data_IF_111803106016
#
_entry.id   IF_111803106016
#
_cell.length_a   1.000
_cell.length_b   1.000
_cell.length_c   1.000
_cell.angle_alpha   90.00
_cell.angle_beta   90.00
_cell.angle_gamma   90.00
#
_symmetry.space_group_name_H-M   'P 1'
#
loop_
_entity.id
_entity.type
_entity.pdbx_description
1 polymer ?
#
# COMPACT_ATOMS: atom_id res chain seq x y z
N UNK A 1 -10.99 -7.96 13.07
CA UNK A 1 -9.82 -6.87 12.06
C UNK A 1 -9.65 -7.77 11.43
N UNK A 2 -9.56 -6.96 9.81
CA UNK A 2 -9.05 -7.84 8.47
C UNK A 2 -7.49 -7.10 8.39
N UNK A 3 -6.81 -6.73 8.08
CA UNK A 3 -5.61 -6.09 8.02
C UNK A 3 -5.01 -6.55 6.13
N UNK A 4 -5.56 -5.46 5.26
CA UNK A 4 -5.33 -5.56 3.92
C UNK A 4 -3.65 -5.63 3.94
N UNK A 5 -3.57 -6.61 3.02
CA UNK A 5 -1.74 -5.85 2.41
C UNK A 5 -1.97 -6.12 0.70
N UNK A 6 -0.94 -5.15 0.21
CA UNK A 6 -1.42 -4.57 -1.26
C UNK A 6 -0.16 -5.79 -1.74
N UNK A 7 -0.84 -6.60 -2.57
CA UNK A 7 0.17 -7.50 -3.30
C UNK A 7 0.04 -7.95 -4.48
N UNK A 8 0.65 -6.32 -5.60
CA UNK A 8 0.82 -6.26 -6.65
C UNK A 8 2.21 -6.62 -6.76
N UNK A 9 3.08 -6.36 -6.06
CA UNK A 9 4.48 -6.70 -6.06
C UNK A 9 5.49 -6.31 -4.67
N UNK A 10 6.53 -7.27 -4.57
CA UNK A 10 7.09 -6.80 -3.56
C UNK A 10 7.14 -7.58 -2.14
N UNK A 11 7.54 -7.32 -1.19
CA UNK A 11 7.54 -8.93 -0.03
C UNK A 11 6.35 -7.97 1.00
N UNK A 12 5.33 -8.29 0.01
CA UNK A 12 3.98 -8.23 0.74
C UNK A 12 3.64 -9.75 1.83
N UNK A 13 4.28 -11.09 1.35
CA UNK A 13 4.25 -12.70 1.93
C UNK A 13 5.05 -12.49 3.70
N UNK A 14 5.83 -11.56 3.49
CA UNK A 14 6.63 -11.36 4.84
C UNK A 14 5.67 -10.76 5.93
N UNK A 15 5.34 -9.48 5.29
CA UNK A 15 3.91 -8.88 6.48
C UNK A 15 2.73 -9.91 6.60
N UNK A 16 2.43 -10.74 5.96
CA UNK A 16 1.42 -11.80 6.00
C UNK A 16 1.79 -13.07 6.72
N UNK A 17 2.78 -13.46 6.77
CA UNK A 17 3.66 -14.03 7.74
C UNK A 17 3.81 -13.50 9.18
N UNK A 18 3.74 -12.31 9.49
CA UNK A 18 4.13 -11.74 10.91
C UNK A 18 2.51 -11.51 11.40
N UNK A 19 1.71 -11.09 10.32
CA UNK A 19 0.31 -10.66 11.01
C UNK A 19 -0.13 -12.41 11.13
N UNK A 20 0.15 -13.13 10.58
CA UNK A 20 -0.31 -14.93 11.35
C UNK A 20 0.31 -15.21 12.69
N UNK A 21 1.49 -15.28 12.61
CA UNK A 21 2.10 -15.25 13.80
C UNK A 21 1.74 -14.58 14.79
N UNK A 22 0.62 -13.24 14.98
CA UNK A 22 -0.19 -12.55 15.68
C UNK A 22 -1.62 -13.17 15.73
N UNK A 23 -2.32 -14.13 14.99
CA UNK A 23 -3.15 -14.45 14.94
C UNK A 23 -4.16 -13.15 14.05
N UNK A 24 -3.09 -12.79 13.71
CA UNK A 24 -3.93 -11.35 12.78
C UNK A 24 -4.97 -11.82 11.54
N UNK A 25 -6.20 -11.76 11.34
CA UNK A 25 -6.56 -12.26 9.68
C UNK A 25 -6.19 -10.74 8.78
N UNK A 26 -6.26 -11.42 7.88
CA UNK A 26 -5.05 -10.90 6.60
C UNK A 26 -5.80 -10.86 5.56
N UNK A 27 -6.05 -10.06 4.16
CA UNK A 27 -6.26 -10.24 2.94
C UNK A 27 -5.54 -9.57 2.43
N UNK A 28 -4.81 -10.56 1.06
CA UNK A 28 -4.13 -10.09 -0.13
C UNK A 28 -4.96 -9.40 -0.92
N UNK A 29 -4.57 -7.89 -1.17
CA UNK A 29 -5.49 -7.18 -2.28
C UNK A 29 -4.50 -6.91 -3.29
N UNK A 30 -5.02 -7.50 -4.54
CA UNK A 30 -5.20 -7.48 -5.57
C UNK A 30 -5.85 -6.31 -7.00
N UNK A 31 -6.80 -6.03 -6.21
CA UNK A 31 -8.04 -5.58 -6.92
C UNK A 31 -8.45 -4.77 -5.97
N UNK A 32 -9.17 -3.88 -6.64
CA UNK A 32 -10.06 -2.84 -5.85
C UNK A 32 -11.38 -3.10 -4.29
N UNK A 33 -11.83 -4.76 -4.88
CA UNK A 33 -13.10 -5.27 -4.51
C UNK A 33 -12.32 -5.87 -3.07
N UNK A 34 -11.19 -6.31 -3.40
CA UNK A 34 -10.32 -7.15 -2.57
C UNK A 34 -10.09 -6.21 -1.11
N UNK A 35 -10.55 -4.59 -1.39
CA UNK A 35 -10.36 -3.59 0.05
C UNK A 35 -11.61 -3.92 0.22
N UNK A 36 -12.21 -3.95 -0.17
CA UNK A 36 -13.97 -3.80 0.66
C UNK A 36 -13.99 -3.93 1.92
N UNK A 37 -13.44 -5.21 2.65
CA UNK A 37 -13.57 -6.08 3.61
C UNK A 37 -12.71 -5.54 4.62
N UNK A 38 -11.52 -4.65 4.51
CA UNK A 38 -9.86 -4.53 5.26
C UNK A 38 -10.69 -3.25 6.28
N UNK A 39 -10.01 -3.58 7.40
CA UNK A 39 -10.10 -2.75 8.29
C UNK A 39 -9.03 -1.64 8.19
N UNK A 40 -7.64 -1.81 7.65
CA UNK A 40 -6.65 -1.25 7.33
C UNK A 40 -5.66 -1.64 6.74
N UNK A 41 -4.86 -1.19 5.89
CA UNK A 41 -4.29 -1.50 4.77
C UNK A 41 -2.89 -1.48 5.13
N UNK A 42 -1.87 -2.52 4.48
CA UNK A 42 -0.22 -2.46 4.67
C UNK A 42 0.18 -2.66 2.87
N UNK A 43 0.74 -1.20 2.78
CA UNK A 43 1.76 -1.00 1.35
C UNK A 43 3.07 -1.45 2.07
N UNK A 44 3.53 -2.66 1.17
CA UNK A 44 4.73 -3.38 1.52
C UNK A 44 5.83 -2.80 0.53
N UNK A 45 7.01 -3.21 1.24
CA UNK A 45 8.36 -2.65 0.45
C UNK A 45 8.36 -3.51 -0.58
N UNK A 46 9.42 -2.89 -2.19
CA UNK A 46 9.04 -3.21 -3.20
C UNK A 46 10.41 -2.47 -3.81
N UNK A 47 9.74 -2.76 -5.42
CA UNK A 47 10.51 -1.13 -6.45
C UNK A 47 8.79 -0.05 -6.31
N UNK A 48 9.42 0.89 -5.97
CA UNK A 48 8.05 1.82 -5.85
C UNK A 48 7.30 2.50 -7.30
N UNK A 49 8.74 2.43 -8.24
CA UNK A 49 8.01 3.39 -9.41
C UNK A 49 6.86 1.78 -10.10
N UNK A 50 7.72 0.64 -9.84
CA UNK A 50 6.35 -0.95 -10.06
C UNK A 50 5.52 -0.57 -9.86
N UNK A 51 5.38 -0.57 -8.29
CA UNK A 51 4.12 -0.52 -6.85
C UNK A 51 2.99 0.43 -8.41
N UNK A 52 4.15 1.84 -7.97
CA UNK A 52 2.64 2.93 -8.05
C UNK A 52 2.35 3.04 -9.73
N UNK A 53 2.97 2.37 -10.62
CA UNK A 53 2.69 2.10 -12.12
C UNK A 53 1.45 0.62 -11.80
N UNK A 54 1.22 -0.57 -11.29
CA UNK A 54 0.43 -1.34 -11.31
C UNK A 54 -0.38 -0.68 -10.31
N UNK A 55 -0.32 -0.09 -9.69
CA UNK A 55 -1.82 0.84 -8.59
C UNK A 55 -2.54 1.39 -9.54
N UNK A 56 -1.85 2.28 -10.72
CA UNK A 56 -2.78 2.55 -11.80
C UNK A 56 -3.29 1.47 -12.61
N UNK A 57 -2.43 0.56 -13.46
CA UNK A 57 -3.05 -0.46 -14.08
C UNK A 57 -4.18 -1.02 -13.60
N UNK A 58 -4.00 -1.55 -12.12
CA UNK A 58 -5.47 -2.26 -11.18
C UNK A 58 -6.26 -1.78 -10.92
N UNK A 59 -6.20 -0.41 -11.50
CA UNK A 59 -7.71 0.49 -10.68
C UNK A 59 -7.38 0.58 -9.37
N UNK A 60 -6.58 -0.03 -8.18
CA UNK A 60 -6.42 0.60 -6.90
C UNK A 60 -6.36 1.70 -6.39
N UNK A 61 -5.69 2.88 -7.69
CA UNK A 61 -5.05 3.86 -6.59
C UNK A 61 -6.42 4.59 -6.26
N UNK A 62 -7.33 4.82 -6.54
CA UNK A 62 -8.56 5.57 -6.24
C UNK A 62 -8.77 4.98 -4.84
N UNK A 63 -9.80 3.69 -5.02
CA UNK A 63 -9.87 2.81 -4.16
C UNK A 63 -9.05 2.61 -3.02
N UNK A 64 -7.87 3.25 -2.67
CA UNK A 64 -6.64 3.35 -1.66
C UNK A 64 -6.57 4.70 -1.62
N UNK A 65 -6.94 5.80 -1.66
CA UNK A 65 -6.91 7.21 -1.74
C UNK A 65 -8.58 7.34 -0.88
N UNK A 66 -9.35 6.77 -1.10
CA UNK A 66 -10.82 6.59 -0.76
C UNK A 66 -10.86 5.70 0.69
N UNK A 67 -10.17 4.59 0.67
CA UNK A 67 -9.52 3.80 2.05
C UNK A 67 -9.10 4.81 2.55
N UNK A 68 -7.89 5.68 3.02
CA UNK A 68 -7.28 6.47 3.39
C UNK A 68 -7.96 7.53 4.38
N UNK A 69 -9.69 8.02 3.74
CA UNK A 69 -9.65 8.83 4.19
C UNK A 69 -10.65 8.39 5.43
N UNK A 70 -10.71 7.11 5.85
CA UNK A 70 -11.25 6.79 6.58
C UNK A 70 -10.61 5.40 7.57
N UNK A 71 -10.15 4.64 6.88
CA UNK A 71 -8.93 3.52 7.45
C UNK A 71 -7.80 4.03 7.60
N UNK A 72 -6.78 3.10 8.04
CA UNK A 72 -5.43 3.10 8.50
C UNK A 72 -4.73 2.76 7.78
N UNK A 73 -3.42 3.20 7.03
CA UNK A 73 -2.72 2.93 5.68
C UNK A 73 -1.24 3.00 6.66
N UNK A 74 -0.30 1.50 6.38
CA UNK A 74 1.01 1.42 7.28
C UNK A 74 1.94 1.49 5.76
N UNK A 75 2.48 2.48 5.40
CA UNK A 75 3.68 2.14 4.52
C UNK A 75 4.96 1.55 4.46
N UNK A 76 5.87 0.74 4.35
CA UNK A 76 6.60 0.29 4.82
C UNK A 76 7.66 0.46 3.54
N UNK A 77 8.89 0.95 3.38
CA UNK A 77 10.27 1.23 2.21
C UNK A 77 9.38 2.12 1.51
N UNK A 78 9.07 0.94 0.14
CA UNK A 78 8.79 1.55 -1.40
C UNK A 78 7.37 1.94 -0.90
N UNK A 79 6.77 1.22 -0.22
CA UNK A 79 5.07 1.80 0.78
C UNK A 79 5.51 3.30 1.24
N UNK A 80 6.04 3.41 2.16
CA UNK A 80 6.38 4.84 2.51
C UNK A 80 6.85 6.06 1.77
N UNK A 81 7.77 5.47 0.73
CA UNK A 81 7.97 6.71 -0.74
C UNK A 81 6.39 6.86 -0.94
N UNK A 82 5.58 5.85 -1.52
CA UNK A 82 4.36 5.69 -2.06
C UNK A 82 3.41 7.04 -1.52
N UNK A 83 3.70 6.92 -0.18
CA UNK A 83 2.87 7.39 0.75
C UNK A 83 3.02 9.14 0.74
N UNK A 84 4.64 9.65 0.43
CA UNK A 84 5.21 10.85 0.35
C UNK A 84 4.18 12.05 -0.61
N UNK A 85 4.48 13.21 -0.15
CA UNK A 85 3.73 13.98 -0.83
C UNK A 85 4.72 14.61 -2.30
N UNK A 86 5.88 14.21 -2.02
CA UNK A 86 7.16 14.26 -3.21
C UNK A 86 8.51 13.34 -2.78
N UNK A 87 8.19 12.17 -3.71
CA UNK A 87 8.89 11.39 -4.00
C UNK A 87 10.47 10.98 -4.30
N UNK A 88 10.69 12.36 -4.90
CA UNK A 88 12.11 13.04 -5.14
C UNK A 88 12.54 11.80 -6.72
N UNK A 89 11.38 10.99 -6.90
CA UNK A 89 11.21 10.42 -8.28
C UNK A 89 10.21 11.09 -9.79
N UNK A 90 10.31 10.77 -10.62
CA UNK A 90 9.21 12.08 -11.59
C UNK A 90 8.22 9.90 -12.12
N UNK A 91 9.03 9.08 -11.79
CA UNK A 91 8.50 8.11 -12.59
C UNK A 91 7.73 7.52 -11.05
N UNK A 92 7.32 7.78 -9.86
CA UNK A 92 6.83 8.19 -9.45
C UNK A 92 5.62 8.67 -8.69
N UNK A 93 4.06 7.97 -9.60
CA UNK A 93 3.02 9.06 -8.58
C UNK A 93 2.85 8.79 -7.49
N UNK A 94 3.17 9.53 -6.50
CA UNK A 94 2.34 9.02 -4.93
C UNK A 94 0.89 9.38 -4.89
N UNK A 95 1.02 8.81 -3.87
CA UNK A 95 -0.39 8.87 -3.04
C UNK A 95 -0.77 10.00 -2.47
N UNK A 96 0.53 10.81 -1.89
CA UNK A 96 0.29 11.89 -1.28
C UNK A 96 -0.66 11.86 0.31
N UNK A 97 -0.46 11.13 0.86
CA UNK A 97 -0.75 10.82 2.14
C UNK A 97 -0.41 11.70 3.42
N UNK A 98 0.99 11.92 3.10
CA UNK A 98 1.38 12.04 4.28
C UNK A 98 2.27 13.58 3.84
N UNK A 99 2.40 14.39 4.44
CA UNK A 99 2.86 15.99 3.87
C UNK A 99 4.63 15.65 4.23
N UNK A 100 5.17 14.57 3.57
CA UNK A 100 6.64 14.66 3.75
C UNK A 100 7.29 14.60 2.60
N UNK A 101 8.59 14.72 2.00
CA UNK A 101 9.40 14.81 0.82
C UNK A 101 10.33 13.67 1.69
N UNK A 102 10.52 12.67 0.19
CA UNK A 102 11.41 11.58 0.41
C UNK A 102 12.47 11.57 -0.40
N UNK A 103 13.65 11.09 -0.26
CA UNK A 103 14.47 10.20 -1.55
C UNK A 103 15.12 9.09 -1.38
N UNK A 104 15.44 8.89 -2.13
CA UNK A 104 16.22 7.48 -2.72
C UNK A 104 17.49 7.15 -2.78
#
# INVERSE_FOLDING_TARGET
MTVGILSLQGAYALHGEILRSMDVSLQYVRYPKDLENCDSLIIPGGESTTISKLLDESGLRQAVLDFAKQRSILGTCAGMILMAKDADDDKVNPLRLIDMKVSR
#
